data_IF_357083568431
#
_entry.id   IF_357083568431
#
_cell.length_a   1.000
_cell.length_b   1.000
_cell.length_c   1.000
_cell.angle_alpha   90.00
_cell.angle_beta   90.00
_cell.angle_gamma   90.00
#
_symmetry.space_group_name_H-M   'P 1'
#
loop_
_entity.id
_entity.type
_entity.pdbx_description
1 polymer ?
#
# COMPACT_ATOMS: atom_id res chain seq x y z
N UNK A 1 -19.10 8.02 19.36
CA UNK A 1 -19.24 7.14 18.38
C UNK A 1 -19.89 6.87 17.48
N UNK A 2 -20.15 6.84 15.89
CA UNK A 2 -20.96 6.33 14.99
C UNK A 2 -20.95 5.08 14.61
N UNK A 3 -22.02 4.72 15.12
CA UNK A 3 -21.95 2.99 15.04
C UNK A 3 -22.02 2.57 13.79
N UNK A 4 -22.17 3.62 12.53
CA UNK A 4 -21.62 3.08 11.39
C UNK A 4 -19.87 3.03 10.61
N UNK A 5 -19.29 3.53 11.80
CA UNK A 5 -17.84 3.50 11.78
C UNK A 5 -16.81 2.04 13.07
N UNK A 6 -16.21 1.75 12.31
CA UNK A 6 -15.17 0.74 12.86
C UNK A 6 -13.48 1.00 12.68
N UNK A 7 -13.16 1.41 13.28
CA UNK A 7 -11.74 2.15 13.33
C UNK A 7 -10.55 0.79 13.89
N UNK A 8 -9.95 0.44 13.34
CA UNK A 8 -8.73 -0.40 13.45
C UNK A 8 -7.12 0.24 13.36
N UNK A 9 -6.48 0.36 14.78
CA UNK A 9 -5.05 0.75 14.50
C UNK A 9 -4.33 -0.64 13.68
N UNK A 10 -3.62 -0.30 13.35
CA UNK A 10 -2.68 -0.90 12.72
C UNK A 10 -1.09 -0.89 13.36
N UNK A 11 -0.63 -1.64 14.73
CA UNK A 11 1.10 -0.51 14.84
C UNK A 11 1.93 -1.92 13.65
N UNK A 12 2.40 -0.60 12.89
CA UNK A 12 3.42 -0.98 12.12
C UNK A 12 4.97 -1.75 13.12
N UNK A 13 5.22 -3.04 12.80
CA UNK A 13 6.26 -3.38 13.39
C UNK A 13 7.55 -3.65 12.69
N UNK A 14 7.87 -2.87 11.81
CA UNK A 14 8.69 -2.99 10.87
C UNK A 14 8.84 -4.17 9.47
N UNK A 15 7.88 -5.05 9.73
CA UNK A 15 7.57 -6.25 8.50
C UNK A 15 6.54 -5.22 7.52
N UNK A 16 7.31 -5.19 6.71
CA UNK A 16 6.52 -4.55 5.23
C UNK A 16 5.16 -5.84 4.66
N UNK A 17 5.85 -6.97 4.77
CA UNK A 17 4.84 -8.00 4.33
C UNK A 17 4.02 -8.32 5.03
N UNK A 18 4.25 -8.62 6.79
CA UNK A 18 2.98 -8.67 7.43
C UNK A 18 2.08 -7.97 7.91
N UNK A 19 2.05 -6.48 7.45
CA UNK A 19 1.42 -5.91 8.07
C UNK A 19 0.29 -5.83 6.41
N UNK A 20 0.81 -5.62 5.42
CA UNK A 20 -0.12 -5.65 4.08
C UNK A 20 -1.06 -7.01 4.13
N UNK A 21 -0.45 -7.86 4.66
CA UNK A 21 -0.88 -9.41 4.84
C UNK A 21 -2.43 -9.35 5.67
N UNK A 22 -2.55 -9.09 7.14
CA UNK A 22 -2.66 -8.40 8.01
C UNK A 22 -3.96 -7.57 7.92
N UNK A 23 -3.31 -6.26 6.82
CA UNK A 23 -4.80 -5.41 6.49
C UNK A 23 -5.14 -5.98 5.48
N UNK A 24 -4.91 -6.40 4.70
CA UNK A 24 -5.76 -7.54 3.67
C UNK A 24 -7.05 -8.00 4.00
N UNK A 25 -6.80 -8.76 5.09
CA UNK A 25 -7.72 -9.89 5.59
C UNK A 25 -8.50 -9.02 6.63
N UNK A 26 -8.05 -8.09 7.41
CA UNK A 26 -8.65 -6.98 7.85
C UNK A 26 -10.06 -6.50 7.05
N UNK A 27 -9.71 -5.71 5.76
CA UNK A 27 -10.40 -5.03 4.66
C UNK A 27 -11.41 -6.35 4.05
N UNK A 28 -11.28 -7.85 3.71
CA UNK A 28 -11.71 -8.41 3.41
C UNK A 28 -13.28 -8.94 4.64
N UNK A 29 -12.68 -8.80 6.05
CA UNK A 29 -13.73 -8.90 6.83
C UNK A 29 -14.50 -8.16 7.17
N UNK A 30 -13.88 -6.69 6.96
CA UNK A 30 -15.24 -5.27 6.43
C UNK A 30 -16.14 -5.21 5.73
N UNK A 31 -15.46 -6.26 4.60
CA UNK A 31 -16.35 -6.03 3.31
C UNK A 31 -17.91 -7.24 3.49
N UNK A 32 -16.95 -8.23 4.06
CA UNK A 32 -17.69 -9.59 4.64
C UNK A 32 -18.78 -8.96 5.67
N UNK A 33 -18.40 -8.06 6.51
CA UNK A 33 -19.37 -7.62 7.66
C UNK A 33 -20.46 -6.19 7.34
N UNK A 34 -20.34 -5.79 5.98
CA UNK A 34 -21.16 -5.34 5.17
C UNK A 34 -20.94 -3.79 5.31
N UNK A 35 -19.57 -3.45 5.35
CA UNK A 35 -18.92 -1.87 5.35
C UNK A 35 -18.90 -1.68 3.48
N UNK A 36 -19.22 -0.97 3.25
CA UNK A 36 -19.69 0.24 1.72
C UNK A 36 -18.30 0.33 1.30
N UNK A 37 -17.84 0.95 2.63
CA UNK A 37 -16.07 2.33 2.24
C UNK A 37 -14.87 1.40 3.34
N UNK A 38 -13.59 1.08 2.63
CA UNK A 38 -13.06 0.84 3.71
C UNK A 38 -11.69 1.93 3.29
N UNK A 39 -11.66 2.46 4.48
CA UNK A 39 -10.21 3.58 4.19
C UNK A 39 -8.82 2.79 5.24
N UNK A 40 -7.86 2.28 4.14
CA UNK A 40 -6.52 2.17 4.67
C UNK A 40 -5.65 3.35 5.03
N UNK A 41 -5.02 3.89 5.90
CA UNK A 41 -4.49 5.14 6.08
C UNK A 41 -3.01 4.79 6.39
N UNK A 42 -2.00 5.38 5.74
CA UNK A 42 -0.63 5.18 6.22
C UNK A 42 0.29 6.15 6.57
N UNK A 43 1.14 6.20 7.45
CA UNK A 43 1.67 7.08 8.08
C UNK A 43 2.71 8.46 7.43
N UNK A 44 2.72 7.75 6.23
CA UNK A 44 3.37 8.50 4.53
C UNK A 44 5.08 8.43 5.43
N UNK A 45 5.63 7.73 5.45
CA UNK A 45 7.09 7.32 5.69
C UNK A 45 7.64 6.21 5.39
N UNK A 46 7.70 5.75 4.30
CA UNK A 46 8.52 4.41 4.09
C UNK A 46 8.07 3.77 2.99
N UNK A 47 8.26 2.26 2.48
CA UNK A 47 7.53 1.78 1.21
C UNK A 47 6.56 1.49 1.40
N UNK A 48 5.68 1.88 2.37
CA UNK A 48 4.65 1.01 2.82
C UNK A 48 3.66 1.84 2.21
N UNK A 49 3.54 2.48 1.39
CA UNK A 49 2.49 3.47 0.44
C UNK A 49 2.19 2.44 -1.11
N UNK A 50 3.81 1.75 -1.74
CA UNK A 50 3.68 1.04 -2.68
C UNK A 50 2.21 0.41 -2.55
N UNK A 51 3.01 -1.01 -0.80
CA UNK A 51 2.38 -1.47 -0.29
C UNK A 51 0.62 -1.74 -0.47
N UNK A 52 0.18 -0.67 0.01
CA UNK A 52 -1.08 -0.27 0.30
C UNK A 52 -1.75 -0.30 -1.49
N UNK A 53 -0.68 0.50 -2.48
CA UNK A 53 -1.71 0.54 -3.63
C UNK A 53 -2.43 -0.78 -4.55
N UNK A 54 -1.20 -1.80 -4.20
CA UNK A 54 -2.06 -3.17 -3.77
C UNK A 54 -2.94 -4.22 -3.42
N UNK A 55 -3.63 -3.02 -2.41
CA UNK A 55 -4.41 -3.43 -1.37
C UNK A 55 -6.02 -2.36 -1.66
N UNK A 56 -5.59 -1.38 -2.43
CA UNK A 56 -7.06 -0.51 -2.64
C UNK A 56 -7.57 -0.40 -3.66
N UNK A 57 -9.26 -0.23 -4.42
CA UNK A 57 -9.17 0.00 -5.80
C UNK A 57 -8.86 0.98 -6.27
N UNK A 58 -8.79 2.82 -5.35
CA UNK A 58 -8.21 3.45 -5.28
C UNK A 58 -7.07 4.02 -4.35
N UNK A 59 -6.35 4.86 -5.14
CA UNK A 59 -5.05 5.13 -4.25
C UNK A 59 -5.44 6.69 -4.10
N UNK A 60 -5.72 7.62 -2.88
CA UNK A 60 -5.53 9.23 -2.51
C UNK A 60 -4.09 9.33 -1.80
N UNK A 61 -3.80 10.17 -2.67
CA UNK A 61 -2.36 10.60 -2.06
C UNK A 61 -2.72 11.91 -1.36
N UNK A 62 -1.87 12.21 -0.29
CA UNK A 62 -2.28 13.53 0.19
C UNK A 62 -0.91 13.92 0.91
N UNK A 63 -1.17 15.51 -0.02
CA UNK A 63 0.00 16.38 -0.23
C UNK A 63 -0.37 17.76 1.08
N UNK A 64 0.85 18.14 1.42
CA UNK A 64 0.72 19.33 2.55
C UNK A 64 1.11 19.94 1.64
N UNK A 65 0.77 21.28 1.67
CA UNK A 65 1.30 23.01 1.14
C UNK A 65 2.07 23.33 1.83
N UNK A 66 3.81 23.55 1.86
CA UNK A 66 4.55 23.20 3.17
C UNK A 66 6.19 23.29 3.19
N UNK A 67 6.76 22.96 2.19
CA UNK A 67 7.81 23.13 1.91
C UNK A 67 8.67 22.84 0.40
N UNK A 68 9.67 23.94 0.67
CA UNK A 68 9.43 24.27 -1.22
C UNK A 68 10.69 23.08 -1.74
N UNK A 69 10.80 21.47 -0.53
CA UNK A 69 11.19 20.73 -1.07
C UNK A 69 10.46 19.64 -0.83
N UNK A 70 8.91 19.83 -0.56
CA UNK A 70 7.92 18.77 -0.09
C UNK A 70 7.47 18.40 -1.74
N UNK A 71 7.64 19.12 -2.29
CA UNK A 71 6.96 18.50 -3.67
C UNK A 71 8.32 17.34 -4.57
N UNK A 72 9.39 17.98 -3.86
CA UNK A 72 10.82 16.94 -4.28
C UNK A 72 10.87 16.21 -3.37
N UNK A 73 10.34 15.97 -2.09
CA UNK A 73 10.19 14.91 -1.41
C UNK A 73 8.77 13.87 -1.62
N UNK A 74 7.41 14.21 -2.79
CA UNK A 74 7.19 13.57 -3.21
C UNK A 74 7.58 12.55 -4.63
N UNK A 75 7.83 11.47 -3.81
CA UNK A 75 9.02 10.44 -4.61
C UNK A 75 7.59 10.35 -5.67
N UNK A 76 8.80 10.10 -7.13
CA UNK A 76 7.75 10.36 -8.48
C UNK A 76 6.92 9.07 -8.48
N UNK A 77 7.12 7.75 -8.18
CA UNK A 77 6.70 6.36 -8.01
C UNK A 77 5.73 6.63 -7.28
N UNK A 78 5.23 7.32 -6.47
CA UNK A 78 4.31 7.40 -5.39
C UNK A 78 3.18 7.89 -6.09
N UNK A 79 3.67 9.43 -6.89
CA UNK A 79 2.92 10.04 -7.12
C UNK A 79 2.04 9.37 -8.93
N UNK A 80 3.22 8.22 -9.57
CA UNK A 80 2.51 7.21 -10.47
C UNK A 80 1.32 6.19 -9.95
N UNK A 81 1.35 6.38 -8.69
CA UNK A 81 0.21 4.88 -8.11
C UNK A 81 -1.08 6.46 -8.11
N UNK A 82 -1.16 7.63 -7.89
CA UNK A 82 -2.36 8.52 -7.30
C UNK A 82 -3.04 8.15 -8.66
N UNK A 83 -4.57 7.75 -8.56
CA UNK A 83 -5.80 7.90 -8.77
C UNK A 83 -6.54 9.33 -8.37
N UNK A 84 -5.76 9.97 -7.09
CA UNK A 84 -6.47 11.36 -6.85
C UNK A 84 -5.26 11.92 -5.45
N UNK A 85 -5.29 13.36 -6.37
CA UNK A 85 -4.05 13.91 -5.23
C UNK A 85 -5.20 15.34 -4.79
N UNK A 86 -4.76 15.04 -2.87
CA UNK A 86 -5.74 15.93 -2.36
C UNK A 86 -4.17 16.82 -1.57
N UNK A 87 -4.59 18.17 -1.98
CA UNK A 87 -4.12 18.78 -1.20
C UNK A 87 -4.71 19.49 0.25
N UNK A 88 -4.04 19.30 0.55
CA UNK A 88 -4.47 19.42 2.20
C UNK A 88 -3.90 21.24 3.04
N UNK A 89 -4.96 21.65 3.85
CA UNK A 89 -4.06 22.48 4.50
C UNK A 89 -4.49 23.75 3.80
N UNK A 90 -5.40 23.89 2.78
CA UNK A 90 -6.00 24.95 1.75
C UNK A 90 -6.64 25.95 2.44
N UNK A 91 -6.28 26.50 3.56
CA UNK A 91 -6.89 27.24 4.21
C UNK A 91 -6.16 28.58 4.78
N UNK A 92 -6.82 29.74 5.26
CA UNK A 92 -5.69 30.63 6.36
C UNK A 92 -4.57 31.12 5.66
N UNK A 93 -3.39 31.30 6.18
CA UNK A 93 -1.97 31.72 5.85
C UNK A 93 -1.43 30.30 4.61
N UNK A 94 -1.83 29.85 4.73
CA UNK A 94 -1.24 28.18 3.89
C UNK A 94 -2.13 28.44 2.27
N UNK A 95 -3.39 29.00 2.47
CA UNK A 95 -4.12 28.82 0.73
C UNK A 95 -3.35 29.23 -0.27
N UNK A 96 -2.93 29.60 -0.47
CA UNK A 96 -1.85 30.47 -1.46
C UNK A 96 -1.02 29.50 -2.16
N UNK A 97 -0.03 28.57 -0.60
CA UNK A 97 0.93 27.58 -1.06
C UNK A 97 0.08 26.47 -1.22
N UNK A 98 -1.21 26.10 -0.87
CA UNK A 98 -1.68 25.01 -1.39
C UNK A 98 -2.06 25.09 -2.61
N UNK A 99 -2.73 26.53 -3.40
CA UNK A 99 -2.79 26.60 -4.51
C UNK A 99 -1.92 26.89 -5.83
N UNK A 100 -1.04 26.94 -5.19
CA UNK A 100 0.70 26.76 -5.75
C UNK A 100 1.63 24.96 -6.35
N UNK A 101 1.13 24.30 -4.85
CA UNK A 101 1.26 23.14 -4.70
C UNK A 101 0.40 22.37 -5.73
N UNK A 102 -1.06 22.60 -5.36
CA UNK A 102 -1.62 22.12 -6.61
C UNK A 102 -1.34 22.44 -8.08
N UNK A 103 -1.18 23.45 -8.02
CA UNK A 103 -1.05 24.02 -9.87
C UNK A 103 0.61 23.03 -10.31
N UNK A 104 1.29 22.85 -9.65
CA UNK A 104 2.68 22.10 -9.74
C UNK A 104 2.44 20.41 -9.89
N UNK A 105 2.05 19.76 -8.67
CA UNK A 105 1.49 18.61 -8.90
C UNK A 105 0.05 18.19 -10.31
N UNK A 106 -0.43 19.27 -10.91
CA UNK A 106 -1.30 18.91 -12.03
C UNK A 106 -0.09 18.95 -13.01
N UNK A 107 0.56 19.76 -13.40
CA UNK A 107 1.48 19.69 -14.57
C UNK A 107 2.32 18.39 -14.29
N UNK A 108 2.85 18.08 -13.27
CA UNK A 108 3.13 16.88 -13.17
C UNK A 108 2.63 15.57 -13.28
N UNK A 109 1.44 15.23 -13.05
CA UNK A 109 0.30 14.16 -13.34
C UNK A 109 0.39 14.42 -14.91
N UNK A 110 0.22 15.58 -15.64
CA UNK A 110 -0.26 15.12 -17.02
C UNK A 110 0.69 15.08 -17.69
N UNK A 111 2.20 14.72 -17.07
CA UNK A 111 3.35 13.98 -17.74
C UNK A 111 3.56 12.75 -17.89
N UNK A 112 2.74 12.58 -16.61
CA UNK A 112 2.52 11.02 -16.04
C UNK A 112 1.58 9.93 -17.09
N UNK A 113 1.30 8.52 -17.05
CA UNK A 113 0.78 7.70 -17.15
C UNK A 113 -0.50 7.43 -15.82
N UNK A 114 -1.51 7.60 -16.07
CA UNK A 114 -2.21 7.16 -15.08
C UNK A 114 -2.66 5.80 -14.68
N UNK A 115 -2.44 5.64 -13.41
CA UNK A 115 -2.20 4.15 -13.21
C UNK A 115 -3.85 3.41 -13.94
N UNK A 116 -4.84 3.94 -13.81
CA UNK A 116 -5.83 3.04 -14.42
C UNK A 116 -6.23 3.81 -15.91
N UNK A 117 -6.40 3.52 -17.10
CA UNK A 117 -7.05 4.03 -18.34
C UNK A 117 -8.30 4.72 -17.86
N UNK A 118 -8.99 4.48 -17.16
CA UNK A 118 -10.75 4.87 -17.02
C UNK A 118 -10.51 5.81 -16.24
N UNK A 119 -9.57 6.35 -15.04
CA UNK A 119 -9.62 7.16 -14.60
C UNK A 119 -8.47 8.37 -14.84
N UNK A 120 -9.48 9.63 -15.10
CA UNK A 120 -7.90 10.71 -15.30
C UNK A 120 -7.60 11.11 -13.70
N UNK A 121 -6.38 11.11 -13.65
CA UNK A 121 -5.80 11.53 -12.03
C UNK A 121 -6.30 12.90 -11.56
N UNK A 122 -6.72 13.52 -10.72
CA UNK A 122 -7.41 14.57 -10.40
C UNK A 122 -6.72 15.09 -9.01
N UNK A 123 -6.17 17.05 -8.75
CA UNK A 123 -6.07 17.40 -7.93
C UNK A 123 -6.80 18.16 -7.31
N UNK A 124 -7.05 17.90 -6.24
CA UNK A 124 -8.52 18.63 -5.50
C UNK A 124 -8.00 19.63 -4.22
N UNK A 125 -8.51 20.26 -3.94
CA UNK A 125 -7.72 21.21 -2.64
C UNK A 125 -9.05 20.85 -1.24
N UNK A 126 -8.43 20.81 -0.19
CA UNK A 126 -9.00 20.63 0.80
C UNK A 126 -8.53 20.93 2.13
N UNK A 127 -9.86 21.81 2.87
CA UNK A 127 -9.56 22.33 4.32
C UNK A 127 -9.84 21.23 5.62
N UNK A 128 -9.42 20.77 6.11
CA UNK A 128 -10.20 19.87 7.17
C UNK A 128 -10.83 20.52 8.49
N UNK A 129 -10.80 22.00 8.70
CA UNK A 129 -11.03 23.03 9.73
C UNK A 129 -12.80 23.27 9.21
N UNK A 130 -12.52 23.87 8.08
CA UNK A 130 -13.90 24.13 7.30
C UNK A 130 -14.95 23.35 6.61
N UNK A 131 -13.93 22.10 6.45
CA UNK A 131 -15.03 21.04 5.53
C UNK A 131 -14.95 21.47 4.11
N UNK A 132 -14.20 22.75 3.26
CA UNK A 132 -14.08 22.89 2.28
C UNK A 132 -13.70 21.65 1.52
N UNK A 133 -14.04 21.35 0.13
CA UNK A 133 -13.30 20.63 -0.60
C UNK A 133 -13.48 18.70 -0.18
N UNK A 134 -14.11 18.55 0.75
CA UNK A 134 -14.19 17.33 0.96
C UNK A 134 -15.35 16.79 0.20
N UNK A 135 -16.56 17.02 -0.23
CA UNK A 135 -17.46 16.65 -0.56
C UNK A 135 -16.71 16.51 -2.17
N UNK A 136 -16.34 17.38 -2.72
CA UNK A 136 -15.67 17.02 -3.85
C UNK A 136 -14.71 15.91 -3.73
N UNK A 137 -13.80 15.81 -3.30
CA UNK A 137 -13.08 14.69 -3.23
C UNK A 137 -14.09 13.25 -2.86
N UNK A 138 -15.18 13.13 -2.26
CA UNK A 138 -16.12 12.50 -2.35
C UNK A 138 -16.60 12.03 -3.76
N UNK A 139 -17.35 13.04 -3.86
CA UNK A 139 -17.59 12.77 -5.69
C UNK A 139 -16.59 12.51 -6.87
N UNK A 140 -14.80 12.96 -6.46
CA UNK A 140 -14.96 12.22 -7.55
C UNK A 140 -13.93 11.00 -7.16
N UNK A 141 -13.67 10.50 -5.91
CA UNK A 141 -13.14 9.47 -5.91
C UNK A 141 -15.11 8.11 -6.04
N UNK A 142 -15.90 8.36 -6.02
CA UNK A 142 -17.23 7.91 -6.38
C UNK A 142 -17.31 7.92 -7.41
N UNK A 143 -17.18 9.13 -8.64
CA UNK A 143 -16.39 8.60 -9.92
C UNK A 143 -15.71 8.15 -10.59
N UNK A 144 -14.63 8.05 -9.93
CA UNK A 144 -13.78 6.91 -10.57
C UNK A 144 -13.75 5.40 -9.84
N UNK A 145 -14.52 5.38 -9.11
CA UNK A 145 -14.56 3.56 -8.28
C UNK A 145 -16.11 3.61 -9.57
N UNK A 146 -16.82 4.30 -9.94
CA UNK A 146 -18.17 4.25 -10.91
C UNK A 146 -17.19 4.03 -12.31
N UNK A 147 -16.49 4.39 -12.90
CA UNK A 147 -15.88 4.56 -13.73
C UNK A 147 -14.92 3.00 -14.20
N UNK A 148 -14.17 2.65 -13.12
CA UNK A 148 -13.57 1.20 -12.76
C UNK A 148 -15.02 -0.05 -12.66
N UNK A 149 -15.66 -0.14 -12.45
CA UNK A 149 -17.10 -0.56 -11.88
C UNK A 149 -17.34 -0.80 -13.73
N UNK A 150 -18.08 0.42 -14.17
CA UNK A 150 -19.00 0.53 -15.50
C UNK A 150 -17.90 -0.60 -16.37
N UNK A 151 -16.87 -0.08 -16.22
CA UNK A 151 -15.66 -0.39 -17.61
C UNK A 151 -15.51 -2.25 -17.14
N UNK A 152 -15.73 -2.57 -16.10
CA UNK A 152 -14.96 -4.13 -15.57
C UNK A 152 -13.89 -3.95 -15.17
N UNK A 153 -12.97 -3.04 -15.60
CA UNK A 153 -11.77 -2.71 -15.07
C UNK A 153 -11.42 -2.92 -13.50
N UNK A 154 -12.80 -2.98 -12.12
CA UNK A 154 -12.25 -2.98 -10.86
C UNK A 154 -12.33 -4.90 -11.05
N UNK A 155 -13.37 -5.60 -11.29
CA UNK A 155 -13.40 -6.99 -11.32
C UNK A 155 -12.15 -7.50 -11.82
N UNK A 156 -10.98 -7.11 -13.10
CA UNK A 156 -9.72 -7.29 -13.48
C UNK A 156 -8.78 -7.38 -12.27
N UNK A 157 -8.90 -5.80 -11.79
CA UNK A 157 -7.76 -5.55 -10.85
C UNK A 157 -8.10 -6.22 -9.73
N UNK A 158 -9.18 -6.54 -8.77
CA UNK A 158 -9.30 -7.09 -8.04
C UNK A 158 -9.26 -8.95 -8.05
N UNK A 159 -8.97 -9.38 -9.22
CA UNK A 159 -8.59 -10.13 -9.71
C UNK A 159 -6.90 -10.49 -9.54
N UNK A 160 -6.41 -9.26 -10.35
CA UNK A 160 -4.61 -9.82 -9.97
C UNK A 160 -4.22 -9.27 -8.80
N UNK A 161 -5.02 -8.21 -7.89
CA UNK A 161 -4.58 -8.38 -6.63
C UNK A 161 -4.81 -9.82 -5.54
N UNK A 162 -5.74 -10.77 -5.57
CA UNK A 162 -5.64 -11.68 -5.45
C UNK A 162 -5.00 -12.83 -5.46
N UNK A 163 -4.39 -12.45 -7.10
CA UNK A 163 -3.07 -13.32 -7.47
C UNK A 163 -1.83 -13.44 -6.97
N UNK A 164 -1.89 -11.91 -6.67
CA UNK A 164 -0.71 -11.30 -6.20
C UNK A 164 -0.60 -11.97 -4.62
N UNK A 165 -1.92 -11.29 -3.92
CA UNK A 165 -2.02 -12.21 -2.49
C UNK A 165 -1.57 -13.40 -2.60
N UNK A 166 -1.63 -14.55 -3.32
CA UNK A 166 -1.61 -15.69 -2.99
C UNK A 166 -0.31 -16.21 -2.68
N UNK A 167 0.33 -15.56 -3.85
CA UNK A 167 1.53 -15.62 -3.87
C UNK A 167 2.59 -15.10 -2.65
N UNK A 168 2.29 -13.98 -2.09
CA UNK A 168 2.44 -12.98 -0.89
C UNK A 168 2.16 -13.77 0.00
N UNK A 169 1.14 -14.70 0.46
CA UNK A 169 0.73 -15.98 1.36
C UNK A 169 1.77 -17.17 1.46
N UNK A 170 1.52 -17.52 -0.02
CA UNK A 170 2.54 -18.78 -0.26
C UNK A 170 3.71 -18.41 0.11
N UNK A 171 4.77 -17.24 0.02
CA UNK A 171 5.77 -17.21 0.16
C UNK A 171 6.12 -17.02 1.77
N UNK A 172 5.42 -16.79 2.52
CA UNK A 172 5.51 -15.82 3.60
C UNK A 172 4.85 -17.55 4.76
N UNK A 173 3.89 -18.58 4.37
CA UNK A 173 3.81 -19.59 4.56
C UNK A 173 4.81 -20.73 4.82
N UNK A 174 5.96 -20.73 2.97
CA UNK A 174 7.04 -21.54 3.17
C UNK A 174 8.23 -20.94 4.19
N UNK A 175 8.51 -19.67 4.18
CA UNK A 175 9.33 -19.08 4.93
C UNK A 175 9.15 -19.44 6.69
N UNK A 176 8.02 -19.17 6.70
CA UNK A 176 7.68 -19.42 8.24
C UNK A 176 7.36 -21.40 8.28
N UNK A 177 7.38 -21.94 7.80
CA UNK A 177 7.43 -23.73 7.37
C UNK A 177 8.95 -23.65 8.04
N UNK A 178 9.68 -23.45 6.35
CA UNK A 178 11.55 -23.50 6.08
C UNK A 178 12.09 -23.12 8.20
N UNK A 179 11.81 -21.75 8.22
CA UNK A 179 12.34 -21.11 9.74
C UNK A 179 11.86 -22.01 11.05
N UNK A 180 10.36 -22.94 11.35
CA UNK A 180 9.95 -23.81 12.29
C UNK A 180 10.57 -25.44 12.37
N UNK A 181 11.53 -25.77 11.20
CA UNK A 181 12.08 -27.17 10.68
C UNK A 181 13.31 -27.06 11.86
N UNK A 182 13.02 -27.97 12.52
CA UNK A 182 14.41 -28.19 13.46
C UNK A 182 16.03 -28.09 12.89
N UNK A 183 15.83 -28.94 11.74
CA UNK A 183 17.43 -29.21 11.35
C UNK A 183 18.08 -27.75 10.65
N UNK A 184 16.74 -27.02 10.00
CA UNK A 184 16.85 -25.80 9.07
C UNK A 184 16.89 -24.80 10.34
N UNK A 185 16.66 -24.63 11.50
CA UNK A 185 16.72 -23.54 12.87
C UNK A 185 18.10 -24.09 13.65
N UNK A 186 18.71 -25.23 13.43
CA UNK A 186 20.11 -25.77 13.72
C UNK A 186 20.82 -24.99 12.95
N UNK A 187 21.00 -25.23 11.59
CA UNK A 187 21.70 -25.04 11.06
C UNK A 187 22.31 -23.53 10.15
N UNK A 188 21.17 -22.90 10.59
CA UNK A 188 20.47 -21.14 10.18
C UNK A 188 21.44 -20.16 10.51
N UNK A 189 22.39 -20.40 11.96
CA UNK A 189 23.15 -19.43 12.72
C UNK A 189 24.56 -19.75 12.28
N UNK A 190 24.72 -20.75 12.24
CA UNK A 190 26.43 -20.89 11.24
C UNK A 190 26.56 -20.51 9.88
N UNK A 191 25.30 -20.76 8.86
CA UNK A 191 25.22 -20.96 7.65
C UNK A 191 25.08 -18.82 7.80
N UNK A 192 24.46 -18.20 8.67
CA UNK A 192 23.80 -16.68 8.44
C UNK A 192 25.86 -15.87 8.64
N UNK A 193 26.41 -17.06 9.68
CA UNK A 193 27.64 -16.61 10.29
C UNK A 193 28.62 -16.87 8.97
N UNK A 194 29.03 -17.84 8.19
CA UNK A 194 29.87 -18.02 7.04
C UNK A 194 29.29 -16.66 6.30
N UNK A 195 28.12 -16.71 5.90
CA UNK A 195 27.32 -15.83 4.86
C UNK A 195 28.15 -14.41 5.27
N UNK A 196 28.05 -14.18 6.02
CA UNK A 196 28.25 -12.65 6.74
C UNK A 196 29.83 -12.20 6.86
N UNK A 197 30.76 -13.35 6.92
CA UNK A 197 32.35 -13.77 6.77
C UNK A 197 32.57 -13.36 5.45
N UNK A 198 32.18 -13.62 4.85
CA UNK A 198 32.15 -13.57 2.84
C UNK A 198 32.77 -15.31 2.91
N UNK A 199 32.92 -16.13 3.72
CA UNK A 199 33.34 -17.64 3.56
C UNK A 199 32.63 -18.35 2.62
N UNK A 200 31.18 -18.30 2.87
CA UNK A 200 29.95 -18.47 1.83
C UNK A 200 29.45 -18.24 1.17
N UNK A 201 29.05 -18.35 0.15
CA UNK A 201 28.52 -17.22 -0.79
C UNK A 201 26.58 -17.79 -0.52
N UNK A 202 25.32 -16.49 -0.49
CA UNK A 202 24.44 -16.55 -0.20
C UNK A 202 23.64 -17.38 -0.75
N UNK A 203 23.53 -17.92 -2.07
CA UNK A 203 23.11 -19.04 -2.69
C UNK A 203 23.57 -20.03 -2.12
N UNK A 204 24.81 -20.37 -1.95
CA UNK A 204 25.49 -21.75 -0.98
C UNK A 204 25.04 -22.32 -0.20
N UNK A 205 24.74 -21.21 0.79
CA UNK A 205 24.03 -20.96 2.13
C UNK A 205 22.49 -21.45 1.69
N UNK A 206 21.86 -20.76 1.03
CA UNK A 206 20.29 -20.71 0.96
C UNK A 206 19.96 -22.39 0.46
N UNK A 207 21.04 -22.88 -0.58
CA UNK A 207 20.85 -24.05 -1.04
C UNK A 207 20.62 -25.32 0.23
N UNK A 208 22.00 -24.89 1.12
CA UNK A 208 22.20 -25.78 1.85
C UNK A 208 20.91 -26.30 3.66
N UNK A 209 20.39 -24.82 3.35
CA UNK A 209 19.40 -24.43 4.06
C UNK A 209 18.48 -25.43 3.33
N UNK A 210 17.50 -25.38 2.03
CA UNK A 210 16.83 -26.07 1.48
C UNK A 210 17.29 -27.87 1.60
N UNK A 211 18.10 -27.86 1.45
CA UNK A 211 18.45 -29.51 1.90
C UNK A 211 18.64 -29.66 3.23
N UNK A 212 18.76 -29.21 4.09
CA UNK A 212 18.62 -29.37 5.24
C UNK A 212 17.12 -29.61 5.89
N UNK A 213 15.80 -29.35 5.28
CA UNK A 213 14.43 -29.35 5.04
C UNK A 213 14.14 -30.37 4.99
N UNK A 214 13.09 -31.02 6.27
CA UNK A 214 12.30 -31.97 6.12
C UNK A 214 10.91 -31.63 6.53
N UNK A 215 9.98 -31.21 5.00
CA UNK A 215 8.99 -31.29 5.72
C UNK A 215 8.18 -31.78 6.14
N UNK A 216 7.31 -31.57 6.87
CA UNK A 216 6.19 -32.69 7.24
C UNK A 216 5.49 -33.30 6.62
N UNK A 217 4.95 -34.72 6.63
CA UNK A 217 3.92 -35.11 5.68
C UNK A 217 2.92 -34.22 5.41
N UNK A 218 2.12 -34.10 4.67
CA UNK A 218 0.60 -33.81 4.84
C UNK A 218 -0.19 -34.39 5.74
N UNK A 219 -0.77 -33.30 6.56
CA UNK A 219 -2.24 -34.24 7.83
C UNK A 219 -2.55 -35.36 6.93
N UNK A 220 -3.06 -36.22 7.68
CA UNK A 220 -3.99 -37.35 7.02
C UNK A 220 -5.73 -37.21 7.02
#
# INVERSE_FOLDING_TARGET
>A
RNPAAFVRPSPSRGELGGVARRTREAGLLCEAAGFDVILIETVGVGQSELAVADLVDLFVLLASPGGGDDLQGIKRGIMELADLVVVTKADGDLAAAANHAAADIRRALHLMRPRHAEVDPQVLLVSSPTGGGVPEVWEAVAAAHGALAGSGALVRMRSDQARAALWTELRGALEERLRADPAVSAALPGIEAAVAAGDLAAGAGARRLLDAWRPAPPPT
#
